data_IF_940772009886
#
_entry.id   IF_940772009886
#
_cell.length_a   1.000
_cell.length_b   1.000
_cell.length_c   1.000
_cell.angle_alpha   90.00
_cell.angle_beta   90.00
_cell.angle_gamma   90.00
#
_symmetry.space_group_name_H-M   'P 1'
#
loop_
_entity.id
_entity.type
_entity.pdbx_description
1 polymer ?
#
# COMPACT_ATOMS: atom_id res chain seq x y z
N UNK A 1 -8.97 -6.18 10.45
CA UNK A 1 -7.59 -5.59 10.12
C UNK A 1 -7.34 -4.99 9.27
N UNK A 2 -7.21 -3.32 9.23
CA UNK A 2 -6.67 -2.55 7.76
C UNK A 2 -5.92 -1.78 7.97
N UNK A 3 -4.87 -1.71 6.89
CA UNK A 3 -3.86 -1.21 6.76
C UNK A 3 -4.08 0.23 5.81
N UNK A 4 -3.58 1.56 5.59
CA UNK A 4 -4.04 2.51 4.98
C UNK A 4 -2.51 3.27 4.47
N UNK A 5 -1.92 3.34 3.59
CA UNK A 5 -0.53 3.93 2.95
C UNK A 5 -0.81 5.05 1.80
N UNK A 6 0.19 5.59 2.07
CA UNK A 6 0.70 7.14 0.86
C UNK A 6 2.36 6.31 1.17
N UNK A 7 2.45 6.58 -0.82
CA UNK A 7 3.65 6.60 -0.60
C UNK A 7 4.17 7.92 -2.00
N UNK A 8 5.21 8.37 -1.47
CA UNK A 8 5.82 9.83 -2.17
C UNK A 8 7.09 9.23 -2.77
N UNK A 9 7.29 10.09 -3.56
CA UNK A 9 6.18 11.23 -4.90
C UNK A 9 5.21 10.46 -5.12
N UNK A 10 4.01 11.06 -5.15
CA UNK A 10 2.78 11.11 -5.58
C UNK A 10 2.53 11.87 -6.66
N UNK A 11 1.81 11.74 -7.90
CA UNK A 11 1.14 12.92 -8.75
C UNK A 11 -0.28 12.58 -9.10
N UNK A 12 -1.15 12.94 -9.15
CA UNK A 12 -2.63 12.76 -9.23
C UNK A 12 -2.81 12.49 -10.62
N UNK A 13 -3.04 11.53 -10.68
CA UNK A 13 -3.39 10.40 -12.13
C UNK A 13 -2.41 10.22 -13.02
N UNK A 14 -1.17 9.99 -12.38
CA UNK A 14 0.04 9.81 -12.99
C UNK A 14 1.16 9.00 -11.85
N UNK A 15 0.34 7.87 -11.14
CA UNK A 15 0.92 7.31 -10.61
C UNK A 15 2.49 6.96 -10.60
N UNK A 16 4.03 7.07 -10.21
CA UNK A 16 4.85 6.65 -10.04
C UNK A 16 5.36 5.24 -9.94
N UNK A 17 6.59 4.66 -10.21
CA UNK A 17 6.61 2.85 -10.61
C UNK A 17 6.65 2.89 -8.94
N UNK A 18 6.88 3.18 -8.36
CA UNK A 18 6.95 3.13 -6.51
C UNK A 18 5.38 2.83 -6.02
N UNK A 19 4.61 3.26 -6.97
CA UNK A 19 2.92 3.39 -6.09
C UNK A 19 2.52 2.31 -6.78
N UNK A 20 2.48 2.06 -8.12
CA UNK A 20 2.11 0.83 -9.33
C UNK A 20 2.48 -0.50 -8.44
N UNK A 21 3.93 -0.43 -8.23
CA UNK A 21 4.45 -1.59 -7.67
C UNK A 21 3.79 -2.28 -6.34
N UNK A 22 3.63 -1.37 -5.50
CA UNK A 22 3.10 -1.76 -4.39
C UNK A 22 1.09 -1.78 -4.29
N UNK A 23 1.16 -1.32 -5.13
CA UNK A 23 -0.48 -1.25 -5.57
C UNK A 23 -0.83 -2.93 -6.16
N UNK A 24 0.37 -3.32 -7.02
CA UNK A 24 0.33 -4.95 -7.29
C UNK A 24 0.92 -5.76 -6.99
N UNK A 25 0.93 -5.42 -5.72
CA UNK A 25 1.44 -6.10 -4.27
C UNK A 25 -0.16 -6.12 -3.76
N UNK A 26 -0.50 -5.30 -3.06
CA UNK A 26 -1.70 -5.14 -2.46
C UNK A 26 -2.57 -5.90 -3.29
N UNK A 27 -2.73 -5.67 -4.46
CA UNK A 27 -4.01 -6.31 -5.70
C UNK A 27 -3.84 -8.03 -5.46
N UNK A 28 -2.96 -8.49 -5.36
CA UNK A 28 -2.37 -9.97 -5.49
C UNK A 28 -2.24 -10.40 -4.27
N UNK A 29 -2.39 -9.83 -3.15
CA UNK A 29 -2.88 -10.52 -1.82
C UNK A 29 -4.40 -11.14 -1.14
N UNK A 30 -5.21 -10.96 -2.48
CA UNK A 30 -6.38 -11.36 -2.52
C UNK A 30 -7.08 -10.42 -1.43
N UNK A 31 -6.46 -9.55 -0.47
CA UNK A 31 -7.36 -8.33 0.45
C UNK A 31 -8.27 -8.02 -0.24
N UNK A 32 -9.44 -7.01 0.13
CA UNK A 32 -10.17 -5.99 -0.03
C UNK A 32 -9.39 -4.88 -0.06
N UNK A 33 -9.23 -4.05 -1.24
CA UNK A 33 -8.04 -2.98 -1.68
C UNK A 33 -9.08 -1.69 -1.69
N UNK A 34 -8.93 -0.70 -1.55
CA UNK A 34 -9.66 0.44 -2.08
C UNK A 34 -8.32 1.52 -2.02
N UNK A 35 -8.83 2.21 -3.14
CA UNK A 35 -7.52 3.07 -3.83
C UNK A 35 -8.56 4.58 -3.40
N UNK A 36 -8.20 5.06 -2.48
CA UNK A 36 -8.60 6.73 -2.44
C UNK A 36 -8.22 7.98 -2.80
N UNK A 37 -8.40 9.29 -2.84
CA UNK A 37 -7.28 10.25 -3.30
C UNK A 37 -6.44 10.56 -1.98
N UNK A 38 -6.67 9.85 -0.65
CA UNK A 38 -5.80 10.17 0.23
C UNK A 38 -4.80 9.13 0.71
N UNK A 39 -4.85 8.25 -0.08
CA UNK A 39 -4.36 6.77 0.07
C UNK A 39 -4.47 5.33 -0.49
N UNK A 40 -4.05 4.32 -0.36
CA UNK A 40 -4.45 3.04 -0.12
C UNK A 40 -4.62 2.41 0.29
N UNK A 41 -6.38 1.78 0.95
CA UNK A 41 -6.26 0.72 1.82
C UNK A 41 -6.49 -0.75 1.43
N UNK A 42 -5.70 -1.62 2.74
CA UNK A 42 -6.11 -2.99 2.62
C UNK A 42 -6.49 -3.73 3.91
N UNK A 43 -7.46 -4.71 3.43
CA UNK A 43 -8.35 -4.89 4.73
C UNK A 43 -8.89 -6.56 4.45
N UNK A 44 -8.85 -7.02 5.68
CA UNK A 44 -8.61 -8.97 5.74
C UNK A 44 -8.35 -9.08 7.03
N UNK A 45 -8.09 -10.40 6.59
CA UNK A 45 -7.23 -11.56 7.80
C UNK A 45 -6.19 -10.40 8.45
N UNK A 46 -5.79 -10.26 9.33
CA UNK A 46 -4.70 -9.73 10.11
C UNK A 46 -3.31 -10.02 9.78
N UNK A 47 -3.07 -11.24 9.76
CA UNK A 47 -1.82 -12.32 9.18
C UNK A 47 -1.49 -11.81 7.76
N UNK A 48 -2.47 -12.01 6.73
CA UNK A 48 -2.46 -11.42 5.57
C UNK A 48 -1.75 -10.20 5.07
N UNK A 49 -2.89 -9.07 6.02
CA UNK A 49 -2.70 -7.92 5.91
C UNK A 49 -1.33 -7.36 6.57
N UNK A 50 -0.63 -7.97 7.72
CA UNK A 50 0.76 -7.62 8.13
C UNK A 50 1.69 -8.15 7.01
N UNK A 51 1.62 -9.56 6.45
CA UNK A 51 2.33 -10.44 5.15
C UNK A 51 2.42 -9.00 3.71
N UNK A 52 1.19 -8.44 3.83
CA UNK A 52 1.00 -7.63 2.92
C UNK A 52 1.92 -6.38 3.02
N UNK A 53 1.28 -6.02 3.88
CA UNK A 53 2.11 -4.62 4.40
C UNK A 53 3.82 -4.71 4.36
N UNK A 54 4.89 -5.71 5.14
CA UNK A 54 5.95 -5.79 4.26
C UNK A 54 6.26 -5.40 2.75
N UNK A 55 5.40 -6.23 1.82
CA UNK A 55 5.51 -6.71 0.60
C UNK A 55 5.53 -5.16 0.19
N UNK A 56 4.61 -4.64 0.12
CA UNK A 56 4.49 -3.13 -0.19
C UNK A 56 5.21 -1.84 0.19
N UNK A 57 5.72 -2.09 1.36
CA UNK A 57 6.91 -1.13 1.59
C UNK A 57 8.05 -1.80 1.25
N UNK A 58 8.41 -2.66 1.00
CA UNK A 58 9.76 -3.35 -0.09
C UNK A 58 9.58 -2.94 -1.43
N UNK A 59 8.14 -3.24 -2.04
CA UNK A 59 7.92 -2.97 -3.60
C UNK A 59 8.05 -0.96 -3.66
N UNK A 60 7.68 -0.32 -2.61
CA UNK A 60 7.80 0.96 -2.61
C UNK A 60 9.36 1.59 -2.57
N UNK A 61 10.42 0.92 -2.05
CA UNK A 61 10.95 1.33 -1.66
C UNK A 61 11.82 0.89 -2.90
N UNK A 62 11.71 -0.13 -3.29
CA UNK A 62 12.78 -0.67 -4.18
C UNK A 62 12.79 -0.35 -5.41
N UNK A 63 11.52 0.68 -5.69
CA UNK A 63 11.17 1.36 -6.96
C UNK A 63 10.77 2.74 -6.75
N UNK A 64 11.47 3.46 -5.73
CA UNK A 64 11.73 4.81 -5.53
C UNK A 64 11.06 5.63 -4.90
N UNK A 65 10.16 4.78 -3.92
CA UNK A 65 9.47 5.55 -3.01
C UNK A 65 10.72 6.23 -2.38
N UNK A 66 10.43 7.95 -1.89
CA UNK A 66 11.15 8.51 -0.68
C UNK A 66 10.49 8.72 0.44
N UNK A 67 9.43 8.79 0.64
CA UNK A 67 8.76 8.89 2.23
C UNK A 67 7.51 7.66 1.66
N UNK A 68 7.09 7.17 2.98
CA UNK A 68 6.03 6.27 2.97
C UNK A 68 5.27 6.58 4.44
N UNK A 69 4.19 6.88 4.32
CA UNK A 69 3.14 6.72 5.43
C UNK A 69 2.02 5.94 5.57
N UNK A 70 2.23 5.04 7.14
CA UNK A 70 1.26 3.74 7.23
C UNK A 70 0.37 3.85 8.35
N UNK A 71 -0.59 3.79 8.40
CA UNK A 71 -1.66 3.56 9.80
C UNK A 71 -2.25 2.58 9.52
N UNK A 72 -2.12 1.44 11.12
CA UNK A 72 -2.79 0.11 11.00
C UNK A 72 -3.99 0.67 12.09
N UNK A 73 -5.21 0.12 11.53
CA UNK A 73 -6.00 -0.71 12.46
C UNK A 73 -6.54 -1.61 13.06
N UNK A 74 -6.58 -2.07 13.95
CA UNK A 74 -6.42 -3.55 14.31
C UNK A 74 -8.07 -3.93 15.26
N UNK A 75 -8.93 -3.12 15.17
CA UNK A 75 -10.47 -3.08 15.43
C UNK A 75 -11.07 -3.96 14.45
#
# INVERSE_FOLDING_TARGET
MTAEFTIEPFVEGDPGPHVLAAIEVAESAGLAVEIGPFGTSVSGDPEVVLSTVDGILRAAVANGATRISLQVNTG
#
